data_IF_442601004427
#
_entry.id   IF_442601004427
#
_cell.length_a   1.000
_cell.length_b   1.000
_cell.length_c   1.000
_cell.angle_alpha   90.00
_cell.angle_beta   90.00
_cell.angle_gamma   90.00
#
_symmetry.space_group_name_H-M   'P 1'
#
loop_
_entity.id
_entity.type
_entity.pdbx_description
1 polymer ?
#
# COMPACT_ATOMS: atom_id res chain seq x y z
N UNK A 1 -44.95 7.67 -0.06
CA UNK A 1 -44.23 7.65 -1.45
C UNK A 1 -42.77 6.51 -1.25
N UNK A 2 -42.85 5.44 -1.78
CA UNK A 2 -42.34 4.61 -1.85
C UNK A 2 -41.14 4.39 -2.68
N UNK A 3 -39.92 4.34 -1.97
CA UNK A 3 -38.18 4.51 -2.78
C UNK A 3 -38.84 3.58 -4.20
N UNK A 4 -37.94 4.12 -4.93
CA UNK A 4 -37.65 2.82 -6.24
C UNK A 4 -36.71 1.99 -5.76
N UNK A 5 -37.29 0.15 -6.17
CA UNK A 5 -36.62 -0.79 -5.92
C UNK A 5 -34.73 -0.66 -5.60
N UNK A 6 -34.58 -0.43 -6.63
CA UNK A 6 -33.16 -0.20 -6.52
C UNK A 6 -32.77 0.53 -5.70
N UNK A 7 -33.20 1.52 -5.67
CA UNK A 7 -32.43 2.16 -3.84
C UNK A 7 -32.42 1.69 -2.67
N UNK A 8 -34.02 0.67 -2.74
CA UNK A 8 -34.46 -0.06 -1.46
C UNK A 8 -32.94 -1.10 -1.49
N UNK A 9 -32.89 -1.62 -2.70
CA UNK A 9 -31.21 -2.52 -2.75
C UNK A 9 -30.28 -2.42 -2.52
N UNK A 10 -29.83 -0.75 -2.56
CA UNK A 10 -28.92 0.00 -2.26
C UNK A 10 -28.64 -0.50 -0.70
N UNK A 11 -29.89 0.73 0.06
CA UNK A 11 -30.22 0.71 1.39
C UNK A 11 -30.45 -0.95 2.32
N UNK A 12 -30.77 -2.16 1.48
CA UNK A 12 -30.79 -3.01 2.25
C UNK A 12 -29.42 -3.59 2.59
N UNK A 13 -28.58 -3.27 1.53
CA UNK A 13 -27.16 -3.80 1.73
C UNK A 13 -26.23 -2.82 2.54
N UNK A 14 -27.00 -2.05 3.20
CA UNK A 14 -26.26 -0.88 4.34
C UNK A 14 -26.61 -1.30 5.26
N UNK A 15 -27.04 -2.72 6.19
CA UNK A 15 -27.35 -2.99 7.66
C UNK A 15 -26.76 -3.99 8.05
N UNK A 16 -25.55 -4.28 7.61
CA UNK A 16 -24.22 -5.55 8.21
C UNK A 16 -23.22 -5.03 7.47
N UNK A 17 -22.51 -4.33 7.98
CA UNK A 17 -20.99 -3.42 7.05
C UNK A 17 -19.93 -4.34 7.19
N UNK A 18 -20.04 -6.14 6.82
CA UNK A 18 -18.73 -5.98 6.39
C UNK A 18 -18.70 -6.11 4.54
N UNK A 19 -18.29 -4.77 4.43
CA UNK A 19 -18.87 -4.46 2.64
C UNK A 19 -17.36 -5.00 1.96
N UNK A 20 -16.71 -6.54 1.48
CA UNK A 20 -16.03 -6.88 0.41
C UNK A 20 -17.43 -7.01 -0.68
N UNK A 21 -18.29 -5.76 -0.96
CA UNK A 21 -18.71 -5.99 -1.97
C UNK A 21 -17.89 -4.67 -3.04
N UNK A 22 -17.40 -5.70 -4.35
CA UNK A 22 -16.76 -5.36 -5.46
C UNK A 22 -18.25 -3.81 -6.13
N UNK A 23 -17.27 -2.64 -5.99
CA UNK A 23 -18.24 -1.50 -6.67
C UNK A 23 -17.37 -1.99 -7.98
N UNK A 24 -18.16 -2.14 -9.54
CA UNK A 24 -17.87 -2.78 -10.74
C UNK A 24 -18.20 -1.69 -11.26
N UNK A 25 -18.66 -0.86 -11.13
CA UNK A 25 -18.97 0.22 -12.08
C UNK A 25 -19.57 1.41 -11.57
N UNK A 26 -19.05 2.91 -11.71
CA UNK A 26 -19.48 3.72 -10.76
C UNK A 26 -20.52 4.65 -12.15
N UNK A 27 -21.71 4.97 -12.21
CA UNK A 27 -22.46 5.67 -13.12
C UNK A 27 -21.46 7.46 -12.89
N UNK A 28 -21.92 7.76 -13.96
CA UNK A 28 -21.53 9.09 -14.78
C UNK A 28 -21.70 10.43 -13.55
N UNK A 29 -21.29 10.60 -12.91
CA UNK A 29 -21.16 11.30 -11.81
C UNK A 29 -20.55 11.16 -10.44
N UNK A 30 -20.46 12.42 -9.26
CA UNK A 30 -19.97 12.15 -8.49
C UNK A 30 -20.82 11.01 -7.66
N UNK A 31 -19.74 10.43 -6.78
CA UNK A 31 -20.50 9.46 -5.81
C UNK A 31 -20.24 9.40 -4.41
N UNK A 32 -21.57 9.42 -3.55
CA UNK A 32 -21.71 10.04 -1.98
C UNK A 32 -21.55 8.61 -0.99
N UNK A 33 -20.57 8.59 -0.27
CA UNK A 33 -20.58 7.53 0.71
C UNK A 33 -20.82 8.20 2.12
N UNK A 34 -21.89 8.29 2.38
CA UNK A 34 -22.46 8.87 3.62
C UNK A 34 -22.83 7.53 4.94
N UNK A 35 -21.55 7.48 5.68
CA UNK A 35 -21.83 6.80 6.80
C UNK A 35 -21.11 7.07 8.10
N UNK A 36 -21.94 7.75 9.02
CA UNK A 36 -20.96 8.70 9.98
C UNK A 36 -20.28 7.63 11.04
N UNK A 37 -20.25 6.73 11.27
CA UNK A 37 -20.40 5.62 11.83
C UNK A 37 -19.44 4.55 10.89
N UNK A 38 -18.85 4.68 9.86
CA UNK A 38 -17.95 3.84 9.04
C UNK A 38 -16.61 4.13 9.48
N UNK A 39 -15.97 2.85 9.79
CA UNK A 39 -14.14 3.16 10.64
C UNK A 39 -13.26 2.50 9.64
N UNK A 40 -13.88 1.51 8.69
CA UNK A 40 -13.30 0.68 7.55
C UNK A 40 -13.78 0.87 6.31
N UNK A 41 -13.08 1.69 5.22
CA UNK A 41 -13.60 1.57 3.64
C UNK A 41 -12.34 0.63 3.09
N UNK A 42 -12.85 0.08 2.23
CA UNK A 42 -12.52 -0.73 0.92
C UNK A 42 -12.81 -0.30 -0.30
N UNK A 43 -12.36 0.07 -1.31
CA UNK A 43 -12.94 0.12 -2.26
C UNK A 43 -11.77 -0.57 -3.64
N UNK A 44 -12.70 -0.93 -4.66
CA UNK A 44 -11.71 -1.83 -5.47
C UNK A 44 -12.32 -1.79 -6.64
N UNK A 45 -11.68 -0.47 -7.99
CA UNK A 45 -12.24 -0.49 -9.18
C UNK A 45 -11.91 -1.41 -9.86
N UNK A 46 -12.49 -1.78 -11.06
CA UNK A 46 -12.59 -2.43 -12.28
C UNK A 46 -12.36 -1.73 -13.15
N UNK A 47 -11.13 -1.22 -13.85
CA UNK A 47 -10.81 -0.97 -15.03
C UNK A 47 -10.17 0.74 -15.27
N UNK A 48 -9.91 0.92 -16.45
CA UNK A 48 -9.08 2.21 -17.05
C UNK A 48 -9.89 3.18 -17.30
N UNK A 49 -10.89 2.69 -17.31
CA UNK A 49 -12.48 4.09 -17.77
C UNK A 49 -12.16 5.16 -16.94
N UNK A 50 -11.82 6.16 -17.53
CA UNK A 50 -11.97 7.43 -17.04
C UNK A 50 -13.19 7.71 -15.91
N UNK A 51 -12.91 7.52 -14.56
CA UNK A 51 -14.18 7.73 -13.71
C UNK A 51 -14.70 9.08 -13.55
N UNK A 52 -15.40 9.31 -14.86
CA UNK A 52 -16.21 10.65 -14.92
C UNK A 52 -16.68 10.95 -13.39
N UNK A 53 -16.37 11.41 -12.20
CA UNK A 53 -16.77 11.78 -11.30
C UNK A 53 -16.02 11.45 -10.45
N UNK A 54 -16.00 11.62 -9.10
CA UNK A 54 -15.35 11.98 -7.38
C UNK A 54 -15.62 11.23 -6.49
N UNK A 55 -15.48 10.30 -5.96
CA UNK A 55 -15.81 9.42 -4.80
C UNK A 55 -15.56 10.42 -3.54
N UNK A 56 -17.03 11.04 -3.21
CA UNK A 56 -16.71 11.84 -1.65
C UNK A 56 -17.38 11.02 -0.44
N UNK A 57 -16.86 10.82 -0.08
CA UNK A 57 -17.07 10.23 1.63
C UNK A 57 -17.11 10.83 2.63
N UNK A 58 -18.09 11.11 3.37
CA UNK A 58 -19.24 11.46 4.50
C UNK A 58 -18.77 10.61 5.53
N UNK A 59 -17.48 10.23 6.34
CA UNK A 59 -17.40 9.45 7.47
C UNK A 59 -16.57 9.97 8.12
N UNK A 60 -16.91 11.03 9.29
CA UNK A 60 -16.05 11.08 10.07
C UNK A 60 -15.20 10.41 11.14
N UNK A 61 -15.94 9.45 11.58
CA UNK A 61 -15.10 8.46 11.82
C UNK A 61 -14.37 7.46 11.71
N UNK A 62 -14.24 7.58 9.92
CA UNK A 62 -13.48 7.02 9.23
C UNK A 62 -11.73 6.91 9.42
N UNK A 63 -11.30 5.82 9.52
CA UNK A 63 -9.74 5.71 10.41
C UNK A 63 -8.92 4.79 9.21
N UNK A 64 -9.49 3.97 8.61
CA UNK A 64 -9.15 3.12 7.64
C UNK A 64 -9.34 2.81 6.23
N UNK A 65 -8.47 2.99 5.28
CA UNK A 65 -9.11 3.06 3.84
C UNK A 65 -8.11 2.09 3.06
N UNK A 66 -8.62 1.28 2.23
CA UNK A 66 -7.83 0.37 1.47
C UNK A 66 -8.67 1.07 0.06
N UNK A 67 -7.67 0.77 -1.08
CA UNK A 67 -7.73 1.12 -2.41
C UNK A 67 -7.13 0.25 -3.07
N UNK A 68 -8.18 -0.57 -4.09
CA UNK A 68 -7.67 -1.54 -5.17
C UNK A 68 -7.75 -0.99 -6.13
N UNK A 69 -6.66 -0.14 -6.73
CA UNK A 69 -6.95 0.42 -8.01
C UNK A 69 -6.73 2.02 -7.81
N UNK A 70 -6.66 3.18 -9.12
CA UNK A 70 -6.64 4.76 -9.08
C UNK A 70 -7.96 4.92 -9.25
N UNK A 71 -8.70 6.48 -8.44
CA UNK A 71 -9.67 6.86 -8.50
C UNK A 71 -9.54 7.92 -8.28
N UNK A 72 -10.62 8.88 -8.77
CA UNK A 72 -10.87 10.54 -8.00
C UNK A 72 -11.38 10.02 -6.61
N UNK A 73 -10.85 10.74 -5.30
CA UNK A 73 -11.54 10.37 -3.88
C UNK A 73 -11.07 11.86 -3.47
N UNK A 74 -12.17 11.71 -2.48
CA UNK A 74 -12.52 12.84 -1.53
C UNK A 74 -12.92 12.49 -0.29
N UNK A 75 -12.02 12.84 0.86
CA UNK A 75 -12.20 12.23 2.56
C UNK A 75 -13.01 13.94 3.05
N UNK A 76 -14.07 14.45 3.33
CA UNK A 76 -14.84 15.50 4.18
C UNK A 76 -14.91 14.79 5.72
N UNK A 77 -14.41 16.12 5.96
CA UNK A 77 -13.97 16.11 7.35
C UNK A 77 -13.90 13.82 8.49
N UNK A 78 -12.73 13.18 7.68
CA UNK A 78 -12.38 11.68 7.91
C UNK A 78 -10.72 12.52 8.00
N UNK A 79 -10.56 11.81 9.38
CA UNK A 79 -9.01 11.84 9.48
C UNK A 79 -8.65 10.39 9.74
N UNK A 80 -7.68 10.18 8.09
CA UNK A 80 -6.85 9.05 8.07
C UNK A 80 -6.14 8.00 8.81
N UNK A 81 -6.22 7.30 9.51
CA UNK A 81 -4.91 6.93 10.04
C UNK A 81 -4.11 5.28 9.32
N UNK A 82 -4.68 5.07 8.91
CA UNK A 82 -4.09 3.65 7.92
C UNK A 82 -4.75 3.62 6.91
N UNK A 83 -3.85 4.15 5.90
CA UNK A 83 -4.29 3.83 4.43
C UNK A 83 -3.41 2.51 3.84
N UNK A 84 -4.01 1.95 2.78
CA UNK A 84 -3.80 0.51 2.43
C UNK A 84 -3.69 1.03 0.38
N UNK A 85 -2.65 1.18 -0.02
CA UNK A 85 -2.85 1.27 -1.58
C UNK A 85 -2.32 0.17 -2.41
N UNK A 86 -3.49 -1.01 -3.23
CA UNK A 86 -2.71 -1.73 -3.90
C UNK A 86 -3.26 -1.17 -5.17
N UNK A 87 -2.35 -1.55 -6.63
CA UNK A 87 -2.80 -1.85 -8.01
C UNK A 87 -3.56 -2.45 -8.24
N UNK A 88 -4.54 -3.09 -8.85
CA UNK A 88 -4.78 -4.55 -9.49
C UNK A 88 -3.84 -5.02 -10.51
N UNK A 89 -3.44 -5.82 -9.96
CA UNK A 89 -2.14 -6.69 -10.85
C UNK A 89 -2.45 -7.19 -12.21
N UNK A 90 -3.26 -6.46 -12.83
CA UNK A 90 -3.56 -7.41 -14.00
C UNK A 90 -3.57 -6.19 -15.33
N UNK A 91 -2.86 -5.05 -15.06
CA UNK A 91 -2.28 -4.82 -16.22
C UNK A 91 -0.77 -5.46 -16.62
N UNK A 92 -1.68 -6.31 -17.76
CA UNK A 92 -0.62 -6.69 -18.31
C UNK A 92 0.39 -5.29 -19.73
N UNK A 93 1.13 -5.50 -19.45
CA UNK A 93 1.95 -4.55 -20.13
C UNK A 93 2.53 -4.34 -21.60
N UNK A 94 2.09 -5.76 -21.80
CA UNK A 94 2.47 -6.23 -23.45
C UNK A 94 0.76 -5.59 -24.23
N UNK A 95 0.06 -5.31 -23.61
CA UNK A 95 -1.51 -5.13 -23.98
C UNK A 95 -1.91 -3.47 -24.01
N UNK A 96 -1.02 -2.89 -23.39
CA UNK A 96 -0.80 -1.29 -23.16
C UNK A 96 0.05 -0.41 -23.35
N UNK A 97 -0.14 0.44 -24.35
CA UNK A 97 1.02 1.23 -24.40
C UNK A 97 1.34 2.41 -23.17
N UNK A 98 2.76 2.08 -23.42
CA UNK A 98 3.21 2.99 -22.24
C UNK A 98 2.67 4.45 -21.99
N UNK A 99 2.59 5.23 -22.87
CA UNK A 99 1.63 6.33 -22.61
C UNK A 99 0.51 5.87 -21.93
N UNK A 100 -0.42 5.06 -22.46
CA UNK A 100 -1.68 5.02 -21.51
C UNK A 100 -1.68 4.48 -19.97
N UNK A 101 -0.78 3.68 -20.01
CA UNK A 101 -0.14 3.16 -18.66
C UNK A 101 0.20 4.67 -17.65
N UNK A 102 1.49 5.40 -18.16
CA UNK A 102 1.50 6.61 -17.53
C UNK A 102 0.49 7.56 -17.37
N UNK A 103 -0.65 7.83 -18.11
CA UNK A 103 -1.71 8.75 -17.96
C UNK A 103 -2.68 7.88 -16.74
N UNK A 104 -2.94 6.66 -16.48
CA UNK A 104 -3.21 5.90 -15.51
C UNK A 104 -2.67 6.00 -14.29
N UNK A 105 -1.46 6.04 -14.44
CA UNK A 105 -0.87 6.23 -12.79
C UNK A 105 -0.50 7.73 -12.59
N UNK A 106 -0.80 8.64 -13.97
CA UNK A 106 -1.18 9.98 -13.27
C UNK A 106 -2.31 9.69 -12.35
N UNK A 107 -3.30 9.27 -12.63
CA UNK A 107 -4.65 9.41 -11.37
C UNK A 107 -3.97 9.04 -9.90
N UNK A 108 -2.66 8.78 -9.46
CA UNK A 108 -1.57 9.28 -8.23
C UNK A 108 -1.75 10.49 -7.96
N UNK A 109 -1.91 11.34 -8.98
CA UNK A 109 -1.30 12.79 -8.65
C UNK A 109 -2.99 13.56 -8.38
N UNK A 110 -3.96 13.18 -8.79
CA UNK A 110 -5.48 13.28 -8.31
C UNK A 110 -5.71 12.53 -6.98
N UNK A 111 -5.51 11.33 -6.67
CA UNK A 111 -6.17 10.72 -5.39
C UNK A 111 -5.22 10.39 -4.58
N UNK A 112 -3.62 10.93 -4.03
CA UNK A 112 -3.34 11.16 -3.05
C UNK A 112 -3.20 12.21 -2.38
N UNK A 113 -3.24 13.31 -2.92
CA UNK A 113 -3.86 14.58 -1.86
C UNK A 113 -4.70 14.76 -1.16
N UNK A 114 -5.94 13.70 -1.54
CA UNK A 114 -6.92 13.35 -0.82
C UNK A 114 -6.62 12.42 0.81
N UNK A 115 -5.70 11.46 0.52
CA UNK A 115 -4.83 10.97 1.27
C UNK A 115 -3.99 11.49 2.20
N UNK A 116 -3.57 12.81 2.42
CA UNK A 116 -2.98 13.61 3.30
C UNK A 116 -2.93 13.52 4.37
N UNK A 117 -3.80 13.13 5.06
CA UNK A 117 -4.08 13.36 6.84
C UNK A 117 -3.61 12.00 7.34
N UNK A 118 -2.91 10.81 6.76
CA UNK A 118 -2.68 9.80 6.44
C UNK A 118 -1.85 9.55 7.77
N UNK A 119 -1.98 8.64 8.29
CA UNK A 119 -0.81 8.71 9.86
C UNK A 119 0.48 7.63 9.34
N UNK A 120 -0.24 6.62 8.41
CA UNK A 120 0.34 5.51 7.92
C UNK A 120 -0.24 4.76 6.47
N UNK A 121 0.95 4.69 5.35
CA UNK A 121 0.79 4.92 4.45
C UNK A 121 1.35 3.31 4.06
N UNK A 122 0.51 2.53 3.47
CA UNK A 122 1.27 1.02 3.26
C UNK A 122 1.00 1.02 1.52
N UNK A 123 1.99 0.95 0.95
CA UNK A 123 1.99 0.22 -0.37
C UNK A 123 2.55 -1.02 -0.93
N UNK A 124 1.83 -1.09 -1.69
CA UNK A 124 2.38 -2.62 -3.11
C UNK A 124 3.09 -2.43 -3.52
N UNK A 125 4.34 -3.22 -3.96
CA UNK A 125 4.83 -3.21 -5.11
C UNK A 125 4.85 -2.16 -6.53
N UNK A 126 3.60 -2.87 -6.93
CA UNK A 126 3.08 -2.24 -8.41
C UNK A 126 2.89 -0.49 -8.10
N UNK A 127 2.29 -0.61 -7.07
CA UNK A 127 2.44 0.86 -7.05
C UNK A 127 3.32 2.06 -6.58
N UNK A 128 4.51 1.06 -5.98
CA UNK A 128 5.91 1.93 -5.97
C UNK A 128 6.20 2.08 -7.51
N UNK A 129 6.40 1.06 -8.07
CA UNK A 129 7.09 0.86 -9.63
C UNK A 129 5.96 1.93 -10.13
N UNK A 130 4.69 1.64 -10.23
CA UNK A 130 3.80 3.01 -10.61
C UNK A 130 3.99 4.72 -10.45
N UNK A 131 4.51 4.36 -9.47
CA UNK A 131 4.71 6.01 -8.50
C UNK A 131 6.17 5.81 -9.53
N UNK A 132 7.52 5.52 -9.45
CA UNK A 132 8.19 5.54 -10.09
C UNK A 132 8.25 5.91 -11.93
N UNK A 133 7.28 5.30 -12.16
CA UNK A 133 7.18 5.29 -13.88
C UNK A 133 6.96 6.73 -14.33
N UNK A 134 6.30 7.78 -13.23
CA UNK A 134 5.85 8.74 -13.16
C UNK A 134 6.11 10.03 -12.49
N UNK A 135 7.77 9.73 -11.85
CA UNK A 135 8.63 10.68 -11.52
C UNK A 135 8.62 12.13 -12.15
N UNK A 136 8.68 11.89 -13.31
CA UNK A 136 8.92 13.32 -14.01
C UNK A 136 7.75 14.03 -14.09
N UNK A 137 6.72 13.63 -12.98
CA UNK A 137 5.01 14.35 -13.01
C UNK A 137 5.78 14.73 -11.07
N UNK A 138 6.12 13.41 -10.54
CA UNK A 138 6.34 14.25 -9.07
C UNK A 138 7.58 15.01 -8.41
N UNK A 139 7.92 15.36 -9.48
CA UNK A 139 9.30 16.17 -8.91
C UNK A 139 8.59 17.58 -8.94
N UNK A 140 7.84 18.10 -9.71
CA UNK A 140 7.51 19.44 -9.70
C UNK A 140 6.27 19.44 -8.75
N UNK A 141 5.63 18.45 -8.30
CA UNK A 141 4.64 18.08 -7.40
C UNK A 141 4.91 18.34 -5.68
N UNK A 142 4.47 18.83 -4.72
CA UNK A 142 4.56 18.83 -3.78
C UNK A 142 4.31 17.39 -2.88
N UNK A 143 5.00 17.47 -1.55
CA UNK A 143 4.25 15.74 -0.40
C UNK A 143 3.10 16.53 -0.57
N UNK A 144 2.14 15.08 -0.80
CA UNK A 144 0.49 15.25 -0.58
C UNK A 144 0.26 15.06 0.71
N UNK A 145 1.10 14.99 1.78
CA UNK A 145 1.25 13.94 2.69
C UNK A 145 1.88 14.88 4.49
N UNK A 146 0.80 15.49 4.70
CA UNK A 146 0.95 16.31 5.75
C UNK A 146 1.11 16.12 7.48
N UNK A 147 0.93 14.35 7.96
CA UNK A 147 0.41 13.72 8.49
C UNK A 147 1.31 12.07 9.04
N UNK A 148 1.79 12.16 7.97
CA UNK A 148 2.75 10.99 8.15
C UNK A 148 3.82 10.52 8.85
N UNK A 149 3.48 9.40 9.80
CA UNK A 149 4.26 8.92 10.68
C UNK A 149 5.41 7.84 10.19
N UNK A 150 4.62 7.40 9.62
CA UNK A 150 5.20 5.75 8.30
C UNK A 150 5.03 5.24 7.15
N UNK A 151 5.81 5.14 5.84
CA UNK A 151 5.35 4.90 4.95
C UNK A 151 5.59 3.03 5.29
N UNK A 152 4.99 2.24 4.96
CA UNK A 152 5.32 0.75 5.19
C UNK A 152 5.48 0.49 3.30
N UNK A 153 6.80 -0.10 3.02
CA UNK A 153 6.97 -0.61 1.65
C UNK A 153 6.62 -1.78 2.00
N UNK A 154 6.42 -3.13 0.93
CA UNK A 154 5.83 -4.38 0.85
C UNK A 154 6.94 -5.32 1.22
N UNK A 155 6.78 -6.82 1.27
CA UNK A 155 7.96 -7.36 1.99
C UNK A 155 9.01 -8.02 1.16
N UNK A 156 9.94 -7.30 1.58
CA UNK A 156 11.70 -7.97 0.60
C UNK A 156 11.65 -6.78 -0.22
N UNK A 157 11.20 -5.08 -0.44
CA UNK A 157 11.68 -4.56 -0.98
C UNK A 157 12.63 -3.84 -0.15
N UNK A 158 13.77 -3.50 -0.40
CA UNK A 158 14.82 -2.31 0.04
C UNK A 158 14.39 -1.09 -0.14
N UNK A 159 14.49 -0.20 1.23
CA UNK A 159 14.60 0.78 1.20
C UNK A 159 15.49 2.10 0.26
N UNK A 160 16.52 1.47 -0.06
CA UNK A 160 17.49 2.30 -0.93
C UNK A 160 17.07 1.90 -1.73
N UNK A 161 16.52 0.82 -2.42
CA UNK A 161 15.45 0.90 -4.06
C UNK A 161 14.46 2.01 -4.17
N UNK A 162 14.23 2.47 -3.26
CA UNK A 162 13.12 3.42 -3.70
C UNK A 162 13.76 5.00 -4.11
N UNK A 163 13.56 5.24 -5.21
CA UNK A 163 14.12 6.67 -5.56
C UNK A 163 14.09 7.44 -4.92
N UNK A 164 14.92 8.45 -4.95
CA UNK A 164 15.03 9.63 -4.05
C UNK A 164 13.60 10.66 -4.36
N UNK A 165 13.14 10.37 -5.99
CA UNK A 165 11.90 11.72 -6.16
C UNK A 165 10.84 10.67 -5.41
N UNK A 166 10.63 9.37 -5.50
CA UNK A 166 9.42 8.83 -4.85
C UNK A 166 9.60 8.63 -3.34
N UNK A 167 10.26 8.59 -2.74
CA UNK A 167 10.82 9.07 -1.49
C UNK A 167 10.16 10.76 -1.29
N UNK A 168 10.63 11.51 -1.81
CA UNK A 168 11.03 13.14 -1.20
C UNK A 168 9.29 13.23 -1.60
N UNK A 169 8.72 12.95 -2.62
CA UNK A 169 7.19 12.87 -2.80
C UNK A 169 6.57 12.60 -1.78
N UNK A 170 6.71 11.29 -1.28
CA UNK A 170 6.44 10.70 -0.02
C UNK A 170 6.39 10.83 1.32
N UNK A 171 7.50 11.86 1.77
CA UNK A 171 8.22 12.23 3.13
C UNK A 171 8.05 13.54 2.79
N UNK A 172 8.18 14.19 2.14
CA UNK A 172 8.85 15.90 2.69
C UNK A 172 7.59 16.87 3.31
N UNK A 173 6.31 16.39 2.85
CA UNK A 173 5.21 17.13 4.06
C UNK A 173 5.03 16.52 4.98
N UNK A 174 5.95 15.48 5.81
CA UNK A 174 5.99 15.15 6.92
C UNK A 174 7.53 14.97 7.57
N UNK A 175 8.30 15.72 7.79
CA UNK A 175 10.12 15.45 7.98
C UNK A 175 10.29 14.51 9.41
N UNK A 176 9.31 14.21 10.42
CA UNK A 176 9.31 13.31 10.67
C UNK A 176 9.02 12.22 11.24
N UNK A 177 8.56 11.16 9.43
CA UNK A 177 8.09 9.73 8.79
C UNK A 177 9.57 9.16 8.36
N UNK A 178 8.72 8.08 9.04
CA UNK A 178 10.09 7.02 8.93
C UNK A 178 9.65 5.86 7.56
N UNK A 179 10.64 5.38 6.94
CA UNK A 179 10.25 4.12 6.15
C UNK A 179 10.19 3.06 7.30
N UNK A 180 9.13 2.12 6.68
CA UNK A 180 9.64 0.92 7.43
C UNK A 180 9.60 -0.08 6.28
N UNK A 181 10.55 -0.81 6.19
CA UNK A 181 10.48 -1.78 5.19
C UNK A 181 10.50 -2.94 6.67
N UNK A 182 9.40 -3.87 6.14
CA UNK A 182 9.27 -5.49 7.35
C UNK A 182 10.44 -6.34 6.38
N UNK A 183 11.56 -6.78 7.27
CA UNK A 183 12.67 -7.20 7.51
C UNK A 183 11.95 -8.57 6.91
N UNK A 184 12.76 -9.20 6.27
CA UNK A 184 12.28 -11.09 6.55
C UNK A 184 12.70 -11.82 7.52
N UNK A 185 11.51 -12.39 7.55
CA UNK A 185 11.45 -13.67 9.11
C UNK A 185 12.59 -14.06 8.93
N UNK A 186 13.64 -13.62 9.70
CA UNK A 186 15.00 -14.83 9.70
C UNK A 186 14.34 -16.15 10.12
N UNK A 187 14.50 -16.79 9.44
CA UNK A 187 14.62 -18.44 9.21
C UNK A 187 15.19 -19.03 10.79
N UNK A 188 15.01 -19.24 11.72
CA UNK A 188 15.31 -19.65 12.80
C UNK A 188 15.30 -21.00 12.60
N UNK A 189 16.31 -21.64 11.60
CA UNK A 189 16.35 -22.66 11.56
C UNK A 189 18.15 -22.66 11.16
N UNK A 190 18.78 -22.66 12.37
CA UNK A 190 19.92 -23.04 12.66
C UNK A 190 19.71 -24.05 13.57
N UNK A 191 18.72 -25.12 13.13
CA UNK A 191 19.15 -26.86 14.09
C UNK A 191 20.86 -27.03 13.81
N UNK A 192 21.45 -26.70 14.74
CA UNK A 192 22.74 -27.25 14.91
C UNK A 192 22.50 -28.55 16.07
N UNK A 193 22.59 -29.87 15.73
CA UNK A 193 22.72 -31.21 16.26
C UNK A 193 23.84 -31.36 17.19
N UNK A 194 24.02 -30.69 18.65
CA UNK A 194 24.79 -31.29 19.27
C UNK A 194 24.28 -32.33 19.94
N UNK A 195 25.33 -33.57 19.84
CA UNK A 195 25.28 -34.85 20.40
C UNK A 195 26.77 -35.24 19.94
N UNK A 196 27.64 -35.45 20.92
CA UNK A 196 27.37 -36.07 22.27
C UNK A 196 28.96 -36.00 22.77
N UNK A 197 28.84 -35.78 24.18
CA UNK A 197 29.69 -36.02 25.15
C UNK A 197 29.67 -37.41 25.41
N UNK A 198 30.66 -38.26 25.83
CA UNK A 198 31.33 -38.83 26.81
C UNK A 198 32.58 -39.85 25.46
N UNK A 199 33.85 -39.94 26.05
CA UNK A 199 34.78 -41.43 25.89
C UNK A 199 36.03 -40.88 26.13
N UNK A 200 36.43 -40.65 27.79
CA UNK A 200 37.90 -40.96 28.33
C UNK A 200 38.85 -40.30 27.52
N UNK A 201 40.05 -40.23 28.76
CA UNK A 201 41.22 -39.36 29.23
C UNK A 201 42.25 -40.60 28.45
N UNK A 202 43.20 -40.35 27.62
CA UNK A 202 44.47 -40.54 27.50
C UNK A 202 45.25 -39.45 26.97
N UNK A 203 45.96 -38.62 28.20
CA UNK A 203 47.62 -38.39 28.08
C UNK A 203 48.38 -39.36 27.56
N UNK A 204 48.89 -38.78 26.28
CA UNK A 204 50.03 -38.97 25.93
C UNK A 204 51.23 -38.40 25.26
N UNK A 205 52.25 -37.42 25.76
CA UNK A 205 52.91 -36.76 25.17
C UNK A 205 54.27 -37.77 24.09
N UNK A 206 54.35 -37.32 23.08
CA UNK A 206 55.46 -37.32 22.37
C UNK A 206 56.19 -36.72 21.38
N UNK A 207 56.99 -35.92 21.16
CA UNK A 207 57.61 -35.29 20.07
C UNK A 207 58.15 -36.29 19.54
N UNK A 208 58.26 -36.02 17.71
CA UNK A 208 59.57 -36.09 17.01
C UNK A 208 58.67 -36.04 15.68
N UNK A 209 59.23 -34.68 15.14
CA UNK A 209 60.71 -34.53 14.37
C UNK A 209 60.65 -33.70 13.26
N UNK A 210 61.12 -32.68 12.86
CA UNK A 210 61.62 -32.71 11.60
C UNK A 210 61.88 -33.19 10.39
N UNK A 211 61.37 -33.34 9.65
CA UNK A 211 62.28 -33.32 7.93
C UNK A 211 61.62 -32.96 7.03
N UNK A 212 62.25 -32.34 6.15
CA UNK A 212 61.82 -31.60 4.62
C UNK A 212 62.88 -32.91 3.72
N UNK A 213 62.12 -32.99 2.66
CA UNK A 213 62.66 -32.96 1.14
C UNK A 213 61.62 -33.06 0.26
#
# INVERSE_FOLDING_TARGET
MDLPWEEKKLLRRISEYKVEDRISSLPDGDCYIRCPQLINLKIETRCYDAIEGQIVVLAPKLTNFTSVGTFPITFEDSKLDNVYIKLRGWIDPMNISKKTLKEYYRRFTIMLPSLGSAKTLSLQLETIEALSSISNFLVSSPSPFYNLKCVKLPHGFEEASLSSIVRSYLLSGSPTATIVATLPPVHADRVIPSTLVEGTCNDQVSSYGVNTY
#
